data_IF_735006882558
#
_entry.id   IF_735006882558
#
_cell.length_a   1.000
_cell.length_b   1.000
_cell.length_c   1.000
_cell.angle_alpha   90.00
_cell.angle_beta   90.00
_cell.angle_gamma   90.00
#
_symmetry.space_group_name_H-M   'P 1'
#
loop_
_entity.id
_entity.type
_entity.pdbx_description
1 polymer ?
#
# COMPACT_ATOMS: atom_id res chain seq x y z
N UNK A 1 22.91 6.15 -3.80
CA UNK A 1 23.32 5.32 -2.33
C UNK A 1 23.86 4.06 -3.73
N UNK A 2 25.41 3.80 -2.87
CA UNK A 2 26.10 2.82 -3.76
C UNK A 2 25.29 1.21 -3.58
N UNK A 3 25.32 0.15 -4.56
CA UNK A 3 24.92 -0.97 -4.36
C UNK A 3 25.21 -2.01 -3.60
N UNK A 4 26.21 -1.88 -3.25
CA UNK A 4 26.80 -2.48 -1.86
C UNK A 4 26.43 -2.08 -0.71
N UNK A 5 25.71 -0.77 -0.41
CA UNK A 5 24.86 -0.37 0.80
C UNK A 5 24.04 -0.36 0.88
N UNK A 6 22.97 -1.12 -0.66
CA UNK A 6 21.53 -1.23 -0.29
C UNK A 6 21.44 -2.43 -0.63
N UNK A 7 22.26 -3.40 -0.77
CA UNK A 7 22.18 -4.81 -0.55
C UNK A 7 22.52 -5.38 1.36
N UNK A 8 23.53 -4.41 1.77
CA UNK A 8 23.82 -4.80 3.15
C UNK A 8 22.68 -3.76 3.59
N UNK A 9 21.83 -3.08 3.49
CA UNK A 9 20.44 -2.09 4.37
C UNK A 9 19.42 -3.21 4.19
N UNK A 10 19.30 -3.77 3.42
CA UNK A 10 17.81 -4.78 3.08
C UNK A 10 18.61 -6.68 3.75
N UNK A 11 19.54 -6.22 3.34
CA UNK A 11 20.29 -7.43 4.46
C UNK A 11 19.97 -7.43 5.85
N UNK A 12 20.12 -6.29 6.05
CA UNK A 12 19.59 -6.29 8.00
C UNK A 12 18.32 -5.95 8.44
N UNK A 13 17.81 -5.65 7.48
CA UNK A 13 16.30 -5.24 7.48
C UNK A 13 15.04 -6.42 7.34
N UNK A 14 14.30 -6.82 8.57
CA UNK A 14 13.97 -8.13 7.90
C UNK A 14 12.21 -8.11 8.55
N UNK A 15 11.38 -8.64 8.64
CA UNK A 15 10.38 -8.65 9.07
C UNK A 15 9.83 -8.18 10.86
N UNK A 16 10.99 -8.15 11.79
CA UNK A 16 10.70 -7.09 13.14
C UNK A 16 10.79 -5.90 12.76
N UNK A 17 11.33 -5.24 11.64
CA UNK A 17 11.21 -3.88 11.36
C UNK A 17 10.40 -3.97 10.75
N UNK A 18 9.35 -4.15 10.32
CA UNK A 18 7.81 -3.99 9.53
C UNK A 18 6.64 -4.06 10.85
N UNK A 19 7.03 -4.95 11.93
CA UNK A 19 6.51 -5.19 13.23
C UNK A 19 6.64 -3.83 14.32
N UNK A 20 7.93 -3.53 14.29
CA UNK A 20 8.23 -2.13 15.08
C UNK A 20 7.40 -0.69 14.08
N UNK A 21 7.80 -0.51 13.06
CA UNK A 21 7.23 0.61 12.37
C UNK A 21 5.39 0.81 12.28
N UNK A 22 5.02 -0.83 12.54
CA UNK A 22 3.41 -0.99 12.88
C UNK A 22 3.15 -1.72 13.60
N UNK A 23 3.76 -1.65 14.86
CA UNK A 23 3.14 -2.68 16.02
C UNK A 23 1.89 -3.60 16.07
N UNK A 24 1.47 -4.24 17.07
CA UNK A 24 0.14 -4.93 16.83
C UNK A 24 -1.13 -4.41 16.89
N UNK A 25 -0.93 -3.58 18.56
CA UNK A 25 -2.08 -2.45 18.19
C UNK A 25 -2.30 -1.12 17.50
N UNK A 26 -1.33 -0.85 16.73
CA UNK A 26 -1.61 -0.05 15.34
C UNK A 26 -2.46 -0.37 14.22
N UNK A 27 -1.37 -1.98 14.09
CA UNK A 27 -2.17 -2.98 12.83
C UNK A 27 -3.43 -3.03 12.99
N UNK A 28 -4.03 -3.40 14.12
CA UNK A 28 -5.40 -3.64 14.72
C UNK A 28 -6.13 -2.68 14.63
N UNK A 29 -6.25 -1.03 14.62
CA UNK A 29 -6.61 -0.27 14.73
C UNK A 29 -6.84 0.29 13.09
N UNK A 30 -5.84 0.34 12.15
CA UNK A 30 -5.30 0.80 10.95
C UNK A 30 -6.53 -0.50 10.47
N UNK A 31 -6.70 -2.16 10.81
CA UNK A 31 -7.50 -2.97 9.93
C UNK A 31 -9.17 -2.58 10.60
N UNK A 32 -9.26 -2.23 11.68
CA UNK A 32 -10.46 -2.06 12.04
C UNK A 32 -11.23 -0.25 11.14
N UNK A 33 -10.21 0.57 10.87
CA UNK A 33 -10.41 1.57 10.05
C UNK A 33 -10.79 1.12 9.00
N UNK A 34 -10.01 -0.03 7.78
CA UNK A 34 -10.29 -0.60 6.76
C UNK A 34 -11.70 -1.31 6.49
N UNK A 35 -12.43 -1.29 7.61
CA UNK A 35 -13.39 -2.22 8.00
C UNK A 35 -14.35 -1.17 7.52
N UNK A 36 -14.29 -0.39 8.47
CA UNK A 36 -15.26 1.24 8.65
C UNK A 36 -15.31 1.74 6.98
N UNK A 37 -14.02 1.86 6.57
CA UNK A 37 -14.06 2.26 5.04
C UNK A 37 -14.66 1.77 4.15
N UNK A 38 -14.50 0.51 4.33
CA UNK A 38 -15.46 -0.73 2.84
C UNK A 38 -16.69 -0.78 3.55
N UNK A 39 -17.37 -0.55 4.45
CA UNK A 39 -18.70 -0.30 5.15
C UNK A 39 -19.44 0.80 3.85
N UNK A 40 -18.64 1.87 3.41
CA UNK A 40 -19.18 2.81 2.49
C UNK A 40 -18.97 2.88 1.17
N UNK A 41 -18.41 1.81 0.63
CA UNK A 41 -18.11 1.71 -1.02
C UNK A 41 -17.54 0.38 -1.43
N UNK A 42 -17.78 -0.15 -2.65
CA UNK A 42 -17.83 -1.90 -3.09
C UNK A 42 -16.37 -1.56 -3.43
N UNK A 43 -14.93 -1.17 -3.00
CA UNK A 43 -13.62 -1.22 -3.20
C UNK A 43 -13.23 -1.89 -2.24
N UNK A 44 -11.98 -2.98 -2.32
CA UNK A 44 -11.63 -3.51 -1.15
C UNK A 44 -10.07 -2.80 -1.20
N UNK A 45 -9.31 -2.39 0.21
CA UNK A 45 -8.80 -1.75 0.49
C UNK A 45 -7.18 -2.68 1.52
N UNK A 46 -5.63 -2.79 0.97
CA UNK A 46 -4.95 -3.48 1.56
C UNK A 46 -3.93 -2.45 2.02
N UNK A 47 -3.51 -2.31 3.42
CA UNK A 47 -2.13 -1.78 3.15
C UNK A 47 -1.20 -3.68 3.94
N UNK A 48 -0.02 -2.80 3.30
CA UNK A 48 1.09 -3.65 3.12
C UNK A 48 2.09 -3.20 3.45
N UNK A 49 3.01 -3.46 4.60
CA UNK A 49 4.27 -2.95 4.82
C UNK A 49 5.40 -3.92 4.76
N UNK A 50 6.03 -3.77 4.15
CA UNK A 50 7.17 -4.54 3.32
C UNK A 50 8.44 -4.50 4.09
N UNK A 51 9.61 -4.66 4.87
CA UNK A 51 10.79 -4.04 5.27
C UNK A 51 12.03 -4.09 4.19
N UNK A 52 12.24 -5.30 3.83
CA UNK A 52 13.20 -4.94 2.38
C UNK A 52 12.68 -5.66 1.28
N UNK A 53 13.29 -5.72 0.35
CA UNK A 53 13.63 -6.19 -1.19
C UNK A 53 13.96 -7.57 -0.99
N UNK A 54 13.84 -8.49 -1.82
CA UNK A 54 13.73 -9.85 -2.08
C UNK A 54 15.28 -10.05 -3.02
N UNK A 55 16.37 -10.40 -3.22
CA UNK A 55 17.60 -10.41 -3.31
C UNK A 55 17.19 -10.60 -5.06
N UNK A 56 16.29 -10.87 -5.50
CA UNK A 56 15.68 -11.17 -6.69
C UNK A 56 14.87 -10.25 -7.26
N UNK A 57 14.62 -9.19 -6.83
CA UNK A 57 14.32 -7.82 -7.00
C UNK A 57 15.48 -6.73 -7.00
N UNK A 58 16.28 -6.65 -6.37
CA UNK A 58 17.80 -6.23 -5.60
C UNK A 58 18.46 -6.29 -6.82
N UNK A 59 18.83 -7.59 -7.05
CA UNK A 59 19.97 -7.48 -8.33
C UNK A 59 19.21 -7.51 -9.61
N UNK A 60 17.85 -6.98 -10.09
CA UNK A 60 17.41 -5.97 -11.36
C UNK A 60 17.71 -4.35 -11.02
N UNK A 61 18.09 -4.00 -9.95
CA UNK A 61 18.87 -2.43 -9.66
C UNK A 61 19.49 -2.00 -10.27
N UNK A 62 20.05 -1.37 -11.39
CA UNK A 62 21.63 -1.41 -11.99
C UNK A 62 21.55 0.25 -12.96
N UNK A 63 22.26 -0.49 -13.82
CA UNK A 63 22.17 1.16 -14.52
C UNK A 63 21.40 0.99 -15.82
N UNK A 64 20.80 0.15 -15.97
CA UNK A 64 19.47 0.47 -17.17
C UNK A 64 18.07 -0.08 -16.41
N UNK A 65 17.87 -0.03 -14.71
CA UNK A 65 16.60 -0.44 -14.42
C UNK A 65 16.85 0.56 -12.95
N UNK A 66 15.88 1.50 -12.87
CA UNK A 66 15.61 2.56 -11.72
C UNK A 66 15.11 1.99 -10.60
N UNK A 67 15.57 2.38 -9.88
CA UNK A 67 15.09 1.57 -8.31
C UNK A 67 13.34 1.84 -8.25
N UNK A 68 12.85 2.66 -8.73
CA UNK A 68 11.01 2.77 -8.40
C UNK A 68 10.44 2.14 -9.14
N UNK A 69 11.15 1.86 -10.73
CA UNK A 69 10.50 0.79 -11.25
C UNK A 69 10.55 -0.70 -10.87
N UNK A 70 11.65 -0.98 -10.13
CA UNK A 70 11.83 -2.51 -9.26
C UNK A 70 10.73 -2.29 -8.37
N UNK A 71 10.32 -1.21 -7.51
CA UNK A 71 9.60 -1.00 -5.95
C UNK A 71 8.31 -0.93 -6.96
N UNK A 72 7.77 -0.59 -7.73
CA UNK A 72 6.18 -0.61 -8.42
C UNK A 72 6.70 -1.85 -8.92
N UNK A 73 7.20 -2.67 -9.53
CA UNK A 73 6.84 -3.90 -9.89
C UNK A 73 6.95 -4.90 -8.81
N UNK A 74 7.63 -4.39 -7.23
CA UNK A 74 7.13 -5.19 -6.36
C UNK A 74 5.80 -5.04 -5.94
N UNK A 75 5.51 -3.72 -5.68
CA UNK A 75 3.89 -3.36 -5.66
C UNK A 75 2.79 -4.46 -6.45
N UNK A 76 3.16 -4.45 -7.81
CA UNK A 76 2.28 -4.85 -8.89
C UNK A 76 2.21 -6.12 -8.56
N UNK A 77 3.64 -6.99 -8.10
CA UNK A 77 3.63 -8.58 -7.71
C UNK A 77 2.87 -8.45 -5.98
N UNK A 78 2.55 -8.05 -5.10
CA UNK A 78 1.80 -7.77 -4.18
C UNK A 78 0.96 -7.69 -4.72
N UNK A 79 0.18 -6.90 -4.77
CA UNK A 79 -1.60 -7.14 -5.57
C UNK A 79 -2.10 -7.79 -6.57
N UNK A 80 -1.62 -8.16 -7.13
CA UNK A 80 -1.38 -10.19 -7.67
C UNK A 80 -1.47 -11.16 -7.22
N UNK A 81 -0.75 -11.04 -5.51
CA UNK A 81 -0.16 -12.09 -4.96
C UNK A 81 -1.80 -12.10 -4.20
N UNK A 82 -2.16 -10.67 -3.27
CA UNK A 82 -3.36 -10.43 -3.07
C UNK A 82 -4.45 -10.67 -3.38
N UNK A 83 -4.71 -10.83 -4.60
CA UNK A 83 -5.63 -11.08 -5.63
C UNK A 83 -6.53 -10.11 -5.53
N UNK A 84 -5.95 -8.95 -5.34
CA UNK A 84 -6.45 -7.30 -5.55
C UNK A 84 -7.24 -7.01 -6.63
N UNK A 85 -6.57 -7.20 -7.77
CA UNK A 85 -7.44 -7.48 -9.21
C UNK A 85 -8.77 -8.42 -9.39
N UNK A 86 -9.25 -9.57 -8.53
CA UNK A 86 -10.30 -10.37 -8.66
C UNK A 86 -11.48 -9.73 -7.83
N UNK A 87 -11.12 -8.60 -7.86
CA UNK A 87 -12.78 -8.13 -7.15
C UNK A 87 -13.84 -7.22 -8.52
N UNK A 88 -15.05 -7.74 -7.43
CA UNK A 88 -16.56 -7.85 -8.76
C UNK A 88 -16.23 -6.48 -9.89
N UNK A 89 -15.89 -5.27 -9.09
CA UNK A 89 -16.12 -4.27 -9.70
C UNK A 89 -14.36 -3.89 -10.13
N UNK A 90 -13.55 -4.51 -9.63
CA UNK A 90 -12.08 -4.12 -10.37
C UNK A 90 -11.82 -2.83 -9.46
N UNK A 91 -11.92 -2.77 -8.10
CA UNK A 91 -11.75 -1.52 -7.66
C UNK A 91 -11.20 -1.61 -6.23
N UNK A 92 -10.26 -2.88 -6.32
CA UNK A 92 -9.08 -2.93 -5.51
C UNK A 92 -8.11 -2.34 -5.13
N UNK A 93 -7.52 -1.92 -3.90
CA UNK A 93 -6.50 -0.25 -3.75
C UNK A 93 -5.36 -1.37 -3.18
N UNK A 94 -4.17 -1.24 -2.92
CA UNK A 94 -2.78 -1.77 -2.50
C UNK A 94 -1.95 -0.14 -2.46
N UNK A 95 -2.24 0.16 -0.64
CA UNK A 95 -1.03 0.79 -0.10
C UNK A 95 0.07 0.15 0.39
N UNK A 96 1.57 0.51 -0.62
CA UNK A 96 2.51 -0.45 -0.13
C UNK A 96 3.89 0.42 0.24
N UNK A 97 4.05 0.16 1.44
CA UNK A 97 5.40 0.70 1.80
C UNK A 97 6.53 -0.34 1.70
N UNK A 98 7.72 0.06 1.24
CA UNK A 98 9.32 -0.70 1.35
C UNK A 98 10.05 0.36 2.39
N UNK A 99 9.95 -0.05 3.49
CA UNK A 99 11.00 0.69 4.63
C UNK A 99 12.58 0.66 4.10
N UNK A 100 13.02 -0.52 3.96
CA UNK A 100 14.46 -0.49 3.29
C UNK A 100 14.65 1.11 2.23
N UNK A 101 13.42 1.11 0.90
CA UNK A 101 13.92 2.16 0.42
C UNK A 101 13.02 3.30 0.84
N UNK A 102 12.21 3.50 1.83
CA UNK A 102 11.57 4.26 2.18
C UNK A 102 10.29 5.17 0.76
N UNK A 103 10.01 3.82 0.32
CA UNK A 103 9.56 3.96 -0.82
C UNK A 103 7.81 3.91 -0.18
N UNK A 104 7.07 4.09 -0.69
CA UNK A 104 5.70 4.04 -1.18
C UNK A 104 4.87 3.94 -2.56
N UNK A 105 4.03 3.12 -2.74
CA UNK A 105 3.62 2.74 -3.82
C UNK A 105 1.70 3.25 -3.60
N UNK A 106 0.88 3.63 -4.56
CA UNK A 106 -0.23 3.35 -4.68
C UNK A 106 -1.14 2.32 -5.75
N UNK A 107 -1.63 1.31 -6.21
CA UNK A 107 -1.52 0.55 -7.15
C UNK A 107 -2.80 0.12 -6.56
N UNK A 108 -3.67 0.59 -7.68
CA UNK A 108 -5.26 0.64 -7.63
C UNK A 108 -5.81 -0.23 -9.01
N UNK A 109 -6.37 -1.26 -8.86
CA UNK A 109 -7.22 -1.59 -10.03
C UNK A 109 -7.48 -0.59 -10.78
N UNK A 110 -7.99 -1.34 -12.19
CA UNK A 110 -8.78 0.19 -13.31
C UNK A 110 -10.56 0.52 -13.29
N UNK A 111 -10.65 0.24 -12.30
CA UNK A 111 -12.18 -0.16 -11.90
C UNK A 111 -11.99 1.64 -11.37
N UNK A 112 -11.15 1.76 -10.49
CA UNK A 112 -10.54 3.05 -9.50
C UNK A 112 -9.64 3.67 -10.80
N UNK A 113 -8.80 3.23 -11.27
CA UNK A 113 -7.38 3.95 -11.47
C UNK A 113 -7.94 4.94 -12.88
N UNK A 114 -8.93 4.79 -13.53
CA UNK A 114 -9.04 5.43 -14.76
C UNK A 114 -9.82 7.05 -14.53
N UNK A 115 -10.19 6.72 -12.99
CA UNK A 115 -11.17 8.47 -12.47
C UNK A 115 -9.66 9.13 -11.98
N UNK A 116 -8.87 8.54 -11.46
CA UNK A 116 -8.21 9.55 -10.32
C UNK A 116 -6.81 9.35 -11.72
N UNK A 117 -6.54 10.91 -11.48
CA UNK A 117 -5.25 11.30 -12.63
C UNK A 117 -3.87 10.98 -11.85
N UNK A 118 -3.36 10.89 -12.29
CA UNK A 118 -1.65 10.33 -11.83
C UNK A 118 -1.07 11.44 -10.42
N UNK A 119 -1.16 13.04 -11.04
CA UNK A 119 -0.81 13.78 -10.03
C UNK A 119 -1.67 13.72 -8.74
N UNK A 120 -3.03 13.23 -8.90
CA UNK A 120 -3.58 13.31 -7.25
C UNK A 120 -3.12 12.18 -6.62
N UNK A 121 -2.75 10.96 -7.05
CA UNK A 121 -1.82 9.80 -6.28
C UNK A 121 -0.54 10.15 -6.46
N UNK A 122 0.13 11.03 -7.00
CA UNK A 122 1.76 11.36 -6.76
C UNK A 122 1.37 12.18 -5.11
N UNK A 123 0.11 13.41 -4.96
CA UNK A 123 0.22 14.35 -4.33
C UNK A 123 -0.32 13.13 -3.09
N UNK A 124 -0.95 12.23 -2.98
CA UNK A 124 -0.97 11.16 -1.71
C UNK A 124 -0.13 10.56 -1.38
N UNK A 125 0.90 10.04 -2.17
CA UNK A 125 2.03 9.62 -2.11
C UNK A 125 3.31 10.71 -0.91
N UNK A 126 3.33 11.81 -1.86
CA UNK A 126 4.14 12.88 -0.92
C UNK A 126 3.68 13.61 0.36
N UNK A 127 2.28 13.51 0.79
CA UNK A 127 1.66 13.73 2.04
C UNK A 127 2.06 12.38 3.01
N UNK A 128 1.56 11.25 2.46
CA UNK A 128 2.25 10.24 3.63
C UNK A 128 3.64 10.12 3.75
N UNK A 129 4.54 9.79 2.36
CA UNK A 129 5.79 10.46 2.62
C UNK A 129 6.40 11.26 3.93
N UNK A 130 5.89 12.53 3.98
CA UNK A 130 6.28 13.48 4.68
C UNK A 130 5.38 13.74 5.96
N UNK A 131 4.72 12.50 6.46
CA UNK A 131 4.26 11.81 8.06
C UNK A 131 5.24 11.10 8.11
N UNK A 132 5.57 9.90 7.23
CA UNK A 132 6.18 8.67 7.68
C UNK A 132 7.72 9.35 8.37
N UNK A 133 8.22 10.27 7.45
CA UNK A 133 9.34 11.12 7.60
C UNK A 133 9.54 11.67 9.29
N UNK A 134 8.39 12.20 9.46
CA UNK A 134 8.23 13.00 10.52
C UNK A 134 8.07 11.78 11.78
N UNK A 135 8.00 10.55 11.83
CA UNK A 135 7.78 9.81 12.86
C UNK A 135 6.19 9.07 12.76
N UNK A 136 5.29 9.96 11.98
CA UNK A 136 4.02 9.72 12.15
C UNK A 136 3.23 8.95 11.52
N UNK A 137 3.14 7.66 12.01
CA UNK A 137 3.25 6.16 11.08
C UNK A 137 1.52 6.36 10.97
N UNK A 138 0.93 6.13 11.91
CA UNK A 138 -0.23 5.94 12.23
C UNK A 138 -0.81 6.69 11.52
N UNK A 139 -0.71 8.37 12.50
CA UNK A 139 -1.54 9.70 11.50
C UNK A 139 -1.68 9.12 9.65
N UNK A 140 -0.23 8.91 9.19
CA UNK A 140 -0.16 9.09 7.93
C UNK A 140 -0.42 8.02 7.00
N UNK A 141 -0.54 7.00 7.40
CA UNK A 141 -1.30 5.71 6.93
C UNK A 141 -3.11 6.14 7.55
N UNK A 142 -3.48 6.42 8.48
CA UNK A 142 -4.44 6.76 8.44
C UNK A 142 -5.54 7.90 7.20
N UNK A 143 -4.85 8.72 6.94
CA UNK A 143 -4.98 9.83 6.26
C UNK A 143 -4.89 9.18 4.49
N UNK A 144 -3.81 8.55 4.50
CA UNK A 144 -3.64 7.64 3.30
C UNK A 144 -4.95 7.30 3.15
N UNK A 145 -5.48 6.12 3.73
CA UNK A 145 -6.58 5.16 3.82
C UNK A 145 -7.92 6.56 3.56
N UNK A 146 -7.93 7.56 4.24
CA UNK A 146 -9.13 8.32 4.44
C UNK A 146 -9.16 8.73 2.49
N UNK A 147 -8.36 8.87 2.37
CA UNK A 147 -7.74 9.78 1.11
C UNK A 147 -8.27 8.93 -0.15
N UNK A 148 -7.92 7.11 -0.31
CA UNK A 148 -8.64 6.22 -0.65
C UNK A 148 -9.71 5.79 -0.20
N UNK A 149 -10.30 6.03 0.67
CA UNK A 149 -11.74 5.50 1.11
C UNK A 149 -12.68 7.03 0.10
N UNK A 150 -12.38 8.13 0.20
CA UNK A 150 -12.93 8.89 -0.48
C UNK A 150 -13.02 9.06 -1.88
N UNK A 151 -12.23 8.19 -2.35
CA UNK A 151 -11.79 8.23 -4.41
C UNK A 151 -13.36 7.44 -4.45
N UNK A 152 -12.89 6.04 -3.58
CA UNK A 152 -13.44 4.62 -3.76
C UNK A 152 -15.29 5.02 -3.13
N UNK A 153 -15.65 6.35 -2.42
CA UNK A 153 -16.87 6.50 -2.16
C UNK A 153 -17.39 7.12 -3.23
N UNK A 154 -16.48 8.06 -3.79
CA UNK A 154 -16.91 9.03 -5.09
C UNK A 154 -17.21 8.51 -6.51
N UNK A 155 -16.29 7.24 -6.81
CA UNK A 155 -16.19 6.29 -7.96
C UNK A 155 -17.21 5.35 -8.04
N UNK A 156 -16.78 4.33 -6.64
CA UNK A 156 -17.26 3.14 -6.41
C UNK A 156 -18.36 2.48 -5.06
N UNK A 157 -19.66 3.76 -5.07
CA UNK A 157 -20.52 4.01 -3.49
C UNK A 157 -20.63 2.42 -3.22
N UNK A 158 -20.91 2.37 -2.41
CA UNK A 158 -21.79 0.96 -1.77
C UNK A 158 -23.25 1.11 -2.15
N UNK A 159 -23.95 0.54 -2.94
CA UNK A 159 -25.33 0.01 -3.37
C UNK A 159 -26.37 0.01 -2.62
N UNK A 160 -27.26 0.86 -2.45
CA UNK A 160 -28.51 1.03 -1.68
C UNK A 160 -29.29 -0.54 -1.15
N UNK A 161 -28.81 -1.11 -0.26
CA UNK A 161 -29.42 -2.75 -0.02
C UNK A 161 -29.00 -3.97 -0.35
N UNK A 162 -27.54 -3.49 -0.89
CA UNK A 162 -26.58 -4.76 -0.56
C UNK A 162 -25.76 -4.28 0.74
N UNK A 163 -25.44 -5.68 1.48
CA UNK A 163 -24.58 -5.82 2.62
C UNK A 163 -23.10 -5.45 1.82
N UNK A 164 -22.20 -4.65 2.73
CA UNK A 164 -20.56 -4.75 2.24
C UNK A 164 -20.22 -5.90 2.18
N UNK A 165 -20.17 -6.75 0.74
CA UNK A 165 -19.14 -7.80 0.41
C UNK A 165 -17.69 -7.46 0.94
N UNK A 166 -17.25 -8.24 2.28
CA UNK A 166 -16.01 -8.06 2.34
C UNK A 166 -15.32 -9.21 1.39
N UNK A 167 -14.40 -9.30 0.56
CA UNK A 167 -13.85 -10.21 -0.28
C UNK A 167 -12.73 -10.56 0.15
N UNK A 168 -12.13 -9.80 1.00
CA UNK A 168 -10.50 -10.09 1.38
C UNK A 168 -10.40 -9.57 2.66
N UNK A 169 -9.04 -10.28 3.69
CA UNK A 169 -8.79 -9.79 4.85
C UNK A 169 -8.11 -8.76 4.94
N UNK A 170 -9.05 -7.57 5.76
CA UNK A 170 -8.83 -6.74 6.48
C UNK A 170 -7.45 -5.94 7.21
N UNK A 171 -6.67 -6.94 7.59
CA UNK A 171 -5.63 -7.15 8.40
C UNK A 171 -4.20 -6.45 7.32
N UNK A 172 -3.50 -5.62 8.30
CA UNK A 172 -2.38 -5.03 7.72
C UNK A 172 -0.87 -6.08 7.64
N UNK A 173 -0.81 -6.29 6.34
CA UNK A 173 0.37 -7.31 6.47
C UNK A 173 1.64 -6.24 6.62
N UNK A 174 2.48 -7.24 7.59
CA UNK A 174 3.63 -7.16 7.72
C UNK A 174 5.04 -7.87 7.44
N UNK A 175 6.01 -7.71 6.53
CA UNK A 175 6.41 -8.81 6.06
C UNK A 175 8.19 -8.40 5.84
#
# INVERSE_FOLDING_TARGET
>A
MNRWLRLLKHRWMDRSDSLRAVPDDMAERLAARVRASEARHTGEVRLLVEASLPNSYLSRVGDDTALHLVVRDRALAWFGRLRLWDTEHNNGVLIYLLLAERAIEFVADRGLARHVPADAWQAMVDRLGTRLRAGAFEDGLTQALEEVSALLVAHCPAGDGEPPHNEQPDEVLRV
#
